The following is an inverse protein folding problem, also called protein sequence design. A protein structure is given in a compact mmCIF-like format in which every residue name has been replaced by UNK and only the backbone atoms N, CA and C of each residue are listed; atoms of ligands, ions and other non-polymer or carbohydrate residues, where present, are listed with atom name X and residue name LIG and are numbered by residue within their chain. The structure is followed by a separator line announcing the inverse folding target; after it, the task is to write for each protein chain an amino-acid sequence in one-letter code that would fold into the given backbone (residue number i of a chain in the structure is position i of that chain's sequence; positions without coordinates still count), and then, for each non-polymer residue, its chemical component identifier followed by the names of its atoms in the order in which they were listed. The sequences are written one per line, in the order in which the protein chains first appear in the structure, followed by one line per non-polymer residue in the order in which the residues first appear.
data_IF_343815243845
#
_entry.id   IF_343815243845
#
_cell.length_a   1.000
_cell.length_b   1.000
_cell.length_c   1.000
_cell.angle_alpha   90.00
_cell.angle_beta   90.00
_cell.angle_gamma   90.00
#
_symmetry.space_group_name_H-M   'P 1'
#
loop_
_entity.id
_entity.type
_entity.pdbx_description
1 polymer ?
#
# COMPACT_ATOMS: atom_id res chain seq x y z
N UNK A 1 54.91 5.44 24.09
CA UNK A 1 54.01 6.38 23.92
C UNK A 1 52.97 6.51 22.85
N UNK A 2 53.84 7.04 21.94
CA UNK A 2 53.59 7.65 20.86
C UNK A 2 52.21 6.38 19.97
N UNK A 3 52.44 4.88 19.89
CA UNK A 3 51.91 3.92 19.54
C UNK A 3 50.94 3.89 19.99
N UNK A 4 50.34 3.85 21.37
CA UNK A 4 49.27 4.20 22.19
C UNK A 4 48.19 5.34 21.55
N UNK A 5 48.88 6.20 21.36
CA UNK A 5 48.03 7.45 20.97
C UNK A 5 47.34 7.30 19.21
N UNK A 6 48.22 7.01 18.89
CA UNK A 6 47.42 6.21 17.06
C UNK A 6 47.33 5.43 17.56
N UNK A 7 47.02 4.32 18.22
CA UNK A 7 46.30 2.92 18.29
C UNK A 7 45.13 3.69 19.02
N UNK A 8 44.92 4.12 19.99
CA UNK A 8 43.64 5.18 20.53
C UNK A 8 43.05 6.19 19.63
N UNK A 9 43.70 6.53 18.72
CA UNK A 9 43.13 7.52 17.63
C UNK A 9 42.65 7.19 16.42
N UNK A 10 43.20 6.09 16.37
CA UNK A 10 42.63 4.60 15.24
C UNK A 10 40.90 4.08 15.72
N UNK A 11 41.26 3.73 16.83
CA UNK A 11 40.06 3.16 17.67
C UNK A 11 39.04 3.77 18.01
N UNK A 12 39.05 4.88 17.84
CA UNK A 12 38.18 6.30 18.37
C UNK A 12 37.56 6.70 16.86
N UNK A 13 38.39 6.85 16.13
CA UNK A 13 37.91 6.95 14.44
C UNK A 13 36.89 5.88 14.34
N UNK A 14 37.55 4.10 14.14
CA UNK A 14 36.90 3.34 13.73
C UNK A 14 35.42 3.30 14.94
N UNK A 15 35.41 3.55 15.76
CA UNK A 15 34.15 3.78 17.16
C UNK A 15 33.34 5.30 16.71
N UNK A 16 33.77 5.78 15.56
CA UNK A 16 33.06 7.01 15.58
C UNK A 16 32.29 6.93 14.17
N UNK A 17 32.22 6.23 13.03
CA UNK A 17 31.97 5.64 12.34
C UNK A 17 30.42 4.90 12.88
N UNK A 18 29.71 5.77 13.39
CA UNK A 18 28.22 5.74 13.60
C UNK A 18 27.54 5.70 12.20
N UNK A 19 27.06 4.11 12.30
CA UNK A 19 26.08 4.04 10.88
C UNK A 19 24.99 4.82 11.07
N UNK A 20 25.27 5.53 9.67
CA UNK A 20 24.06 6.09 9.28
C UNK A 20 22.95 5.29 8.18
N UNK A 21 22.01 5.95 8.35
CA UNK A 21 20.53 5.03 7.35
C UNK A 21 20.43 6.20 6.53
N UNK A 22 20.14 6.09 5.35
CA UNK A 22 19.23 6.90 4.29
C UNK A 22 17.74 7.05 4.90
N UNK A 23 17.35 7.99 4.86
CA UNK A 23 16.26 8.72 5.06
C UNK A 23 16.13 9.30 3.70
N UNK A 24 15.04 8.53 3.33
CA UNK A 24 13.96 9.29 1.82
C UNK A 24 12.50 8.18 1.72
N UNK A 25 11.62 9.19 1.43
CA UNK A 25 9.98 8.89 1.60
C UNK A 25 10.28 9.23 -0.40
N UNK A 26 9.23 8.31 -1.04
CA UNK A 26 9.18 8.28 -2.19
C UNK A 26 7.91 7.66 -2.59
N UNK A 27 6.40 8.14 -2.08
CA UNK A 27 5.49 7.20 -2.53
C UNK A 27 4.40 7.73 -2.39
N UNK A 28 3.21 7.46 -3.26
CA UNK A 28 1.94 8.25 -3.73
C UNK A 28 0.83 7.40 -2.90
N UNK A 29 0.45 7.91 -1.79
CA UNK A 29 -0.72 7.51 -0.51
C UNK A 29 -1.94 8.18 -1.04
N UNK A 30 -2.80 7.36 -1.20
CA UNK A 30 -4.16 8.22 -1.35
C UNK A 30 -4.80 9.41 -2.29
N UNK A 31 -3.53 9.44 -3.12
CA UNK A 31 -3.49 10.69 -4.53
C UNK A 31 -2.62 11.91 -3.52
N UNK A 32 -1.66 11.47 -2.75
CA UNK A 32 -0.76 12.30 -2.40
C UNK A 32 0.86 11.79 -2.66
N UNK A 33 1.46 12.56 -3.22
CA UNK A 33 2.88 12.67 -3.43
C UNK A 33 3.66 12.74 -2.53
N UNK A 34 4.75 12.01 -1.84
CA UNK A 34 5.03 12.61 -0.61
C UNK A 34 6.81 12.28 -1.47
N UNK A 35 7.55 12.78 -1.68
CA UNK A 35 9.09 12.56 -2.46
C UNK A 35 9.63 13.89 -1.66
N UNK A 36 10.76 12.79 -0.87
CA UNK A 36 12.27 13.51 0.10
C UNK A 36 13.35 12.88 -0.51
N UNK A 37 13.90 13.80 -0.68
CA UNK A 37 15.83 13.32 -1.45
C UNK A 37 16.28 12.90 -0.32
N UNK A 38 17.07 12.05 -0.55
CA UNK A 38 17.87 10.78 0.05
C UNK A 38 18.62 11.89 0.81
N UNK A 39 18.67 11.42 2.52
CA UNK A 39 19.42 11.99 3.36
C UNK A 39 20.17 11.40 4.08
N UNK A 40 21.54 11.45 4.75
CA UNK A 40 21.98 10.58 5.88
C UNK A 40 21.58 11.35 7.14
N UNK A 41 20.99 10.04 7.86
CA UNK A 41 20.45 10.16 9.04
C UNK A 41 21.14 9.16 10.05
N UNK A 42 21.14 9.65 11.17
CA UNK A 42 21.56 9.40 12.54
C UNK A 42 20.50 8.82 13.26
N UNK A 43 20.75 7.20 13.30
CA UNK A 43 19.44 6.83 14.54
C UNK A 43 19.57 7.15 15.93
N UNK A 44 18.43 7.42 16.08
CA UNK A 44 18.30 7.64 18.58
C UNK A 44 18.95 6.67 18.78
N UNK A 45 19.10 5.26 18.82
CA UNK A 45 20.05 4.44 19.20
C UNK A 45 21.00 3.93 17.87
N UNK A 46 22.00 3.20 18.92
CA UNK A 46 23.11 2.80 17.83
C UNK A 46 22.59 1.20 17.76
N UNK A 47 21.72 1.04 18.62
CA UNK A 47 20.81 -0.65 18.37
C UNK A 47 19.74 -0.93 17.39
N UNK A 48 19.43 0.69 16.56
CA UNK A 48 18.26 0.66 16.01
C UNK A 48 18.98 -0.09 14.44
N UNK A 49 17.93 -0.61 13.85
CA UNK A 49 18.44 -0.70 12.12
C UNK A 49 17.96 0.27 11.54
N UNK A 50 18.55 0.04 9.97
CA UNK A 50 18.23 1.12 8.97
C UNK A 50 16.93 -0.03 8.43
N UNK A 51 15.69 0.65 7.95
CA UNK A 51 14.71 -0.14 7.70
C UNK A 51 14.29 0.19 6.12
N UNK A 52 14.19 -0.41 4.86
CA UNK A 52 13.83 0.10 3.59
C UNK A 52 12.09 -0.63 3.38
N UNK A 53 11.60 -0.22 3.07
CA UNK A 53 10.20 -0.96 2.63
C UNK A 53 9.48 -0.34 1.13
N UNK A 54 9.39 -1.35 0.30
CA UNK A 54 8.80 -1.04 -0.80
C UNK A 54 7.17 -1.75 -0.76
N UNK A 55 6.03 -0.57 -1.29
CA UNK A 55 5.16 -1.04 -1.24
C UNK A 55 4.13 -0.84 -2.43
N UNK A 56 3.35 -1.54 -3.12
CA UNK A 56 2.34 -1.53 -4.31
C UNK A 56 1.08 -2.51 -3.65
N UNK A 57 -0.03 -1.85 -3.15
CA UNK A 57 -1.39 -1.69 -3.09
C UNK A 57 -2.17 -1.10 -4.26
N UNK A 58 -2.99 -1.85 -4.93
CA UNK A 58 -4.12 -1.57 -6.11
C UNK A 58 -4.92 -0.10 -5.26
N UNK A 59 -4.93 0.97 -5.70
CA UNK A 59 -5.58 2.05 -5.54
C UNK A 59 -5.49 2.59 -3.98
N UNK A 60 -4.31 2.30 -3.33
CA UNK A 60 -4.16 2.77 -2.18
C UNK A 60 -2.83 3.91 -1.92
N UNK A 61 -1.70 2.31 -2.25
CA UNK A 61 -0.22 2.96 -2.10
C UNK A 61 0.57 2.48 -3.28
N UNK A 62 1.63 3.35 -3.74
CA UNK A 62 2.83 2.89 -4.39
C UNK A 62 3.99 3.86 -4.32
N UNK A 63 5.45 3.04 -3.97
CA UNK A 63 6.44 3.58 -3.58
C UNK A 63 7.49 2.97 -2.90
N UNK A 64 8.43 3.59 -2.10
CA UNK A 64 9.32 3.15 -0.88
C UNK A 64 9.36 4.39 0.20
N UNK A 65 10.01 3.75 1.24
CA UNK A 65 10.35 4.58 2.52
C UNK A 65 11.39 3.65 2.99
N UNK A 66 12.17 4.48 3.29
CA UNK A 66 13.83 4.53 3.98
C UNK A 66 14.18 5.20 4.71
N UNK A 67 14.60 4.59 6.21
CA UNK A 67 15.30 5.19 7.04
C UNK A 67 15.58 4.42 8.42
N UNK A 68 15.77 5.33 9.51
CA UNK A 68 15.63 4.76 11.08
C UNK A 68 14.54 3.71 11.61
N UNK A 69 14.59 2.60 12.16
CA UNK A 69 13.23 1.84 12.22
C UNK A 69 12.20 3.02 12.79
N UNK A 70 12.00 3.36 13.93
CA UNK A 70 11.65 4.02 14.70
C UNK A 70 10.29 4.79 13.71
N UNK A 71 11.35 5.86 12.81
CA UNK A 71 10.92 6.86 12.32
C UNK A 71 9.85 5.97 11.15
N UNK A 72 10.54 5.20 10.65
CA UNK A 72 10.02 4.09 9.80
C UNK A 72 8.69 3.20 10.22
N UNK A 73 8.50 2.73 11.34
CA UNK A 73 7.43 2.30 11.96
C UNK A 73 6.60 3.72 12.09
N UNK A 74 6.36 4.38 12.47
CA UNK A 74 5.13 5.39 12.17
C UNK A 74 4.78 5.49 11.16
N UNK A 75 5.65 5.84 10.23
CA UNK A 75 5.30 6.05 8.27
C UNK A 75 4.50 4.99 8.02
N UNK A 76 4.89 4.19 8.45
CA UNK A 76 4.36 2.53 7.96
C UNK A 76 3.14 2.33 8.54
N UNK A 77 3.10 2.14 9.50
CA UNK A 77 1.78 2.60 10.66
C UNK A 77 0.96 3.30 10.11
N UNK A 78 0.85 4.18 9.59
CA UNK A 78 0.21 5.57 9.10
C UNK A 78 -0.55 5.09 7.47
N UNK A 79 0.42 4.43 6.99
CA UNK A 79 0.44 3.68 5.88
C UNK A 79 -0.45 2.87 5.89
N UNK A 80 0.09 1.79 6.36
CA UNK A 80 -1.08 0.34 6.16
C UNK A 80 -2.06 0.65 7.14
N UNK A 81 -2.65 1.64 7.95
CA UNK A 81 -3.79 1.57 8.86
C UNK A 81 -4.96 2.22 8.21
N UNK A 82 -4.33 2.96 6.92
CA UNK A 82 -5.45 3.50 6.24
C UNK A 82 -6.46 2.54 5.41
N UNK A 83 -6.25 1.18 4.96
CA UNK A 83 -7.30 0.08 5.04
C UNK A 83 -7.23 -0.91 5.70
N UNK A 84 -8.22 -1.20 6.21
CA UNK A 84 -8.71 -2.58 7.38
C UNK A 84 -7.95 -4.08 6.38
N UNK A 85 -8.45 -4.12 4.95
CA UNK A 85 -7.96 -5.03 4.72
C UNK A 85 -6.39 -5.75 4.36
N UNK A 86 -5.74 -3.96 4.17
CA UNK A 86 -4.20 -4.27 4.23
C UNK A 86 -3.29 -4.27 5.45
N UNK A 87 -4.26 -4.05 6.92
CA UNK A 87 -3.57 -4.26 8.30
C UNK A 87 -3.80 -5.29 8.67
N UNK A 88 -4.62 -5.99 8.14
CA UNK A 88 -5.04 -6.86 8.29
C UNK A 88 -3.96 -8.81 8.07
N UNK A 89 -3.23 -8.21 7.02
CA UNK A 89 -2.24 -8.59 6.27
C UNK A 89 -0.65 -8.70 7.48
N UNK A 90 -0.80 -7.77 7.95
CA UNK A 90 0.75 -7.16 8.64
C UNK A 90 -0.23 -7.17 10.75
N UNK A 91 -1.19 -7.85 11.05
CA UNK A 91 -1.91 -7.98 12.20
C UNK A 91 -0.72 -9.10 13.58
N UNK A 92 -0.31 -9.76 12.85
CA UNK A 92 0.58 -10.10 13.75
C UNK A 92 1.61 -9.29 14.38
N UNK A 93 1.95 -8.35 13.59
CA UNK A 93 2.95 -7.27 13.89
C UNK A 93 2.09 -6.06 14.97
N UNK A 94 1.03 -5.79 14.91
CA UNK A 94 0.11 -5.11 15.03
C UNK A 94 -0.01 -4.84 16.83
N UNK A 95 0.35 -3.85 17.71
CA UNK A 95 0.46 -3.50 18.84
C UNK A 95 -1.06 -2.96 19.32
N UNK A 96 -2.07 -3.30 19.60
CA UNK A 96 -3.86 -2.58 19.38
C UNK A 96 -3.08 -1.89 21.33
N UNK A 97 -2.40 -1.78 21.63
CA UNK A 97 -2.41 -0.78 22.82
C UNK A 97 -1.54 0.29 22.64
N UNK A 98 -0.76 0.23 21.69
CA UNK A 98 -0.10 1.48 21.19
C UNK A 98 -0.27 2.13 19.89
N UNK A 99 -1.15 1.31 18.95
CA UNK A 99 -1.77 1.24 17.80
C UNK A 99 -0.64 1.71 16.60
N UNK A 100 0.68 0.78 16.62
CA UNK A 100 1.53 1.22 15.77
C UNK A 100 2.07 -1.00 15.59
N UNK A 101 2.71 -1.04 14.36
CA UNK A 101 3.91 -2.08 14.35
C UNK A 101 4.70 -2.46 14.75
N UNK A 102 4.82 -3.39 15.58
CA UNK A 102 6.38 -3.22 16.19
C UNK A 102 7.62 -4.03 14.97
N UNK A 103 8.02 -3.24 14.52
CA UNK A 103 9.55 -2.58 13.89
C UNK A 103 10.29 -3.74 13.96
N UNK A 104 11.05 -4.01 15.61
CA UNK A 104 11.88 -5.07 16.04
C UNK A 104 10.78 -6.41 15.87
N UNK A 105 10.12 -6.88 15.36
CA UNK A 105 9.26 -8.39 15.02
C UNK A 105 9.38 -8.34 13.68
N UNK A 106 9.20 -7.14 12.94
CA UNK A 106 9.16 -7.31 11.16
C UNK A 106 10.23 -7.42 10.87
N UNK A 107 11.29 -6.81 11.66
CA UNK A 107 12.41 -7.02 11.06
C UNK A 107 13.30 -8.25 10.78
N UNK A 108 12.50 -9.23 11.78
CA UNK A 108 12.82 -10.66 12.47
C UNK A 108 12.52 -11.24 10.85
N UNK A 109 11.64 -10.89 10.14
CA UNK A 109 11.06 -11.27 8.99
C UNK A 109 11.33 -10.37 8.40
N UNK A 110 12.60 -9.57 8.10
CA UNK A 110 13.49 -9.30 6.92
C UNK A 110 14.19 -10.29 5.54
N UNK A 111 13.25 -9.16 4.60
CA UNK A 111 13.45 -9.94 3.06
C UNK A 111 14.86 -9.83 2.69
N UNK A 112 15.52 -11.05 1.95
CA UNK A 112 16.48 -11.13 0.99
C UNK A 112 16.51 -11.39 -0.15
N UNK A 113 17.28 -10.99 -1.18
CA UNK A 113 17.02 -11.18 -2.88
C UNK A 113 15.97 -9.90 -3.36
N UNK A 114 15.24 -10.50 -4.47
CA UNK A 114 14.61 -9.68 -5.44
C UNK A 114 13.14 -9.77 -5.15
N UNK A 115 13.10 -10.65 -4.97
CA UNK A 115 11.10 -11.01 -4.81
C UNK A 115 10.36 -10.26 -4.21
N UNK A 116 9.48 -9.53 -3.97
CA UNK A 116 8.38 -9.02 -3.14
C UNK A 116 7.40 -10.07 -2.66
N UNK A 117 7.07 -10.33 -1.88
CA UNK A 117 6.08 -11.20 -0.77
C UNK A 117 4.53 -10.51 -1.22
N UNK A 118 3.24 -11.25 -2.18
CA UNK A 118 2.49 -11.10 -2.72
C UNK A 118 1.68 -11.37 -1.54
N UNK A 119 0.20 -10.47 -1.42
CA UNK A 119 -0.26 -11.06 -0.96
C UNK A 119 -2.02 -10.38 -1.37
N UNK A 120 -2.99 -10.93 -0.96
CA UNK A 120 -4.22 -10.75 -1.74
C UNK A 120 -4.98 -9.46 -0.80
N UNK A 121 -5.77 -8.31 -1.35
CA UNK A 121 -6.21 -7.82 -0.95
C UNK A 121 -8.07 -7.42 -1.63
N UNK A 122 -9.01 -6.47 -0.94
CA UNK A 122 -9.78 -6.60 -1.70
C UNK A 122 -9.55 -5.37 -2.96
N UNK A 123 -8.83 -5.00 -3.39
CA UNK A 123 -8.29 -3.57 -4.64
C UNK A 123 -7.90 -4.87 -5.43
N UNK A 124 -7.31 -5.99 -5.05
CA UNK A 124 -5.61 -6.61 -6.14
C UNK A 124 -4.67 -7.46 -5.30
N UNK A 125 -4.21 -7.76 -5.48
CA UNK A 125 -3.04 -8.46 -4.97
C UNK A 125 -1.72 -6.87 -4.70
N UNK A 126 -1.44 -7.16 -3.49
CA UNK A 126 -0.70 -6.16 -3.01
C UNK A 126 1.23 -7.43 -3.09
N UNK A 127 1.82 -6.40 -3.11
CA UNK A 127 3.16 -6.65 -3.42
C UNK A 127 3.73 -5.53 -2.32
N UNK A 128 4.96 -6.22 -1.35
CA UNK A 128 5.64 -5.47 -0.54
C UNK A 128 7.09 -6.35 -0.01
N UNK A 129 7.74 -5.39 0.26
CA UNK A 129 9.28 -5.76 0.19
C UNK A 129 10.05 -5.24 1.41
N UNK A 130 10.21 -5.93 2.63
CA UNK A 130 10.87 -4.78 3.54
C UNK A 130 12.17 -5.70 4.18
N UNK A 131 13.78 -4.89 4.11
CA UNK A 131 14.99 -5.42 4.13
C UNK A 131 14.77 -3.97 5.48
N UNK A 132 15.17 -4.49 6.36
CA UNK A 132 16.43 -4.68 7.52
C UNK A 132 17.65 -4.74 8.00
N UNK A 133 18.41 -3.77 7.86
CA UNK A 133 19.76 -3.59 7.74
C UNK A 133 20.84 -2.93 8.79
N UNK A 134 21.91 -3.24 9.21
CA UNK A 134 22.89 -2.61 10.25
C UNK A 134 23.28 -0.93 9.52
N UNK A 135 23.07 -0.37 10.53
CA UNK A 135 23.16 1.39 10.68
C UNK A 135 24.56 1.86 9.49
N UNK A 136 25.45 0.63 9.38
CA UNK A 136 26.72 0.86 8.91
C UNK A 136 27.08 0.56 7.22
N UNK A 137 25.73 -0.53 7.01
CA UNK A 137 25.72 -1.15 6.38
C UNK A 137 25.12 0.10 4.86
N UNK A 138 25.60 0.31 3.81
CA UNK A 138 24.96 1.25 2.35
C UNK A 138 23.91 0.42 1.75
N UNK A 139 22.77 0.85 1.69
CA UNK A 139 21.97 0.59 0.57
C UNK A 139 21.03 1.18 -0.43
N UNK A 140 22.26 1.45 -1.35
CA UNK A 140 22.27 1.89 -2.54
C UNK A 140 21.29 2.18 -3.66
N UNK A 141 21.18 0.66 -3.29
CA UNK A 141 20.26 0.26 -4.86
C UNK A 141 19.70 -1.40 -4.03
N UNK A 142 17.94 -0.59 -3.82
CA UNK A 142 17.34 -1.65 -3.36
C UNK A 142 16.89 -2.46 -4.73
N UNK A 143 16.97 -3.81 -4.37
CA UNK A 143 16.50 -4.77 -5.30
C UNK A 143 14.76 -4.78 -5.97
N UNK A 144 14.07 -4.18 -5.31
CA UNK A 144 12.60 -3.97 -5.46
C UNK A 144 12.23 -2.63 -5.34
N UNK A 145 11.57 -2.13 -6.23
CA UNK A 145 11.42 -0.74 -6.42
C UNK A 145 10.39 -0.64 -6.86
N UNK A 146 8.94 0.13 -6.56
CA UNK A 146 7.58 1.15 -7.37
C UNK A 146 8.12 2.21 -7.33
N UNK A 147 7.83 3.13 -8.32
CA UNK A 147 7.76 4.46 -8.98
C UNK A 147 6.65 4.83 -9.12
N UNK A 148 6.26 6.04 -8.11
CA UNK A 148 5.10 6.78 -8.23
C UNK A 148 4.95 7.59 -8.77
N UNK A 149 4.07 7.67 -9.14
CA UNK A 149 3.40 9.02 -10.18
C UNK A 149 4.14 9.76 -9.43
N UNK A 150 4.46 10.95 -10.95
CA UNK A 150 5.60 12.36 -11.02
C UNK A 150 4.58 13.38 -10.49
N UNK A 151 3.43 13.55 -9.84
CA UNK A 151 2.10 14.16 -9.43
C UNK A 151 1.34 13.76 -8.23
N UNK A 152 0.93 14.41 -7.09
CA UNK A 152 -0.59 14.08 -6.64
C UNK A 152 -1.29 14.54 -7.91
N UNK A 153 -2.10 13.80 -7.82
CA UNK A 153 -3.87 13.65 -8.05
C UNK A 153 -4.56 15.14 -7.65
N UNK A 154 -5.77 15.29 -8.35
CA UNK A 154 -5.90 16.48 -8.74
C UNK A 154 -7.72 16.32 -7.31
N UNK A 155 -7.91 16.91 -6.20
CA UNK A 155 -8.30 16.42 -5.43
C UNK A 155 -9.89 16.68 -5.81
N UNK A 156 -11.46 16.16 -5.26
CA UNK A 156 -12.45 16.27 -5.76
C UNK A 156 -13.55 16.08 -4.50
N UNK A 157 -14.14 16.67 -5.06
CA UNK A 157 -15.88 16.83 -3.86
C UNK A 157 -16.40 16.18 -4.26
N UNK A 158 -16.81 14.98 -3.01
CA UNK A 158 -17.73 13.74 -3.14
C UNK A 158 -18.59 13.82 -2.06
N UNK A 159 -20.21 13.56 -2.36
CA UNK A 159 -20.42 13.05 -1.15
C UNK A 159 -20.85 12.37 -0.98
N UNK A 160 -20.36 12.17 0.82
CA UNK A 160 -21.20 11.21 1.74
C UNK A 160 -21.77 10.65 2.67
N UNK A 161 -23.08 11.05 1.95
CA UNK A 161 -24.37 10.83 2.36
C UNK A 161 -25.14 12.18 3.07
N UNK A 162 -24.34 12.84 3.88
CA UNK A 162 -24.80 14.15 4.48
C UNK A 162 -24.31 15.10 4.02
N UNK A 163 -23.02 15.56 3.61
CA UNK A 163 -21.75 16.43 3.50
C UNK A 163 -21.10 16.30 2.30
N UNK A 164 -20.36 17.43 2.02
CA UNK A 164 -19.63 16.98 0.84
C UNK A 164 -17.78 17.07 1.10
N UNK A 165 -17.56 15.66 1.09
CA UNK A 165 -16.08 15.59 2.05
C UNK A 165 -14.79 15.73 0.26
N UNK A 166 -13.96 16.17 0.63
CA UNK A 166 -12.60 16.17 -0.31
C UNK A 166 -11.79 14.90 -0.68
N UNK A 167 -11.69 14.19 -1.33
CA UNK A 167 -11.17 13.15 -1.68
C UNK A 167 -9.99 13.38 -2.42
N UNK A 168 -8.67 13.02 -1.46
CA UNK A 168 -7.24 13.61 -1.94
C UNK A 168 -6.93 12.61 -3.47
N UNK A 169 -7.57 11.15 -3.51
CA UNK A 169 -7.79 10.27 -4.21
C UNK A 169 -7.96 10.72 -6.43
N UNK A 170 -8.83 12.01 -5.41
CA UNK A 170 -9.45 12.71 -7.19
C UNK A 170 -10.79 11.61 -7.93
N UNK A 171 -11.03 10.84 -7.15
CA UNK A 171 -12.35 10.29 -7.13
C UNK A 171 -13.56 10.08 -6.07
N UNK A 172 -14.85 10.03 -6.44
CA UNK A 172 -15.94 9.40 -5.74
C UNK A 172 -15.77 8.26 -5.88
N UNK A 173 -16.53 7.37 -4.81
CA UNK A 173 -17.64 5.98 -4.76
C UNK A 173 -19.05 6.10 -4.21
N UNK A 174 -19.52 4.95 -4.44
CA UNK A 174 -20.72 5.07 -4.51
C UNK A 174 -21.37 3.69 -4.33
N UNK A 175 -21.27 2.58 -3.21
CA UNK A 175 -21.71 0.98 -3.54
C UNK A 175 -23.18 0.98 -2.38
N UNK A 176 -23.80 0.24 -3.11
CA UNK A 176 -25.16 -0.09 -2.67
C UNK A 176 -25.39 -1.80 -1.90
N UNK A 177 -25.68 -2.02 -1.23
CA UNK A 177 -26.01 -3.58 -0.85
C UNK A 177 -27.31 -3.98 -0.58
N UNK A 178 -28.10 -4.87 -1.11
CA UNK A 178 -28.98 -5.37 -0.57
C UNK A 178 -29.14 -6.87 0.09
N UNK A 179 -30.21 -7.23 0.97
CA UNK A 179 -29.64 -8.71 1.26
C UNK A 179 -30.68 -8.78 2.25
N UNK A 180 -31.41 -10.34 2.44
CA UNK A 180 -32.28 -10.38 2.96
C UNK A 180 -32.31 -10.96 5.05
N UNK A 181 -32.63 -10.52 5.36
CA UNK A 181 -31.97 -11.16 7.17
C UNK A 181 -32.13 -12.33 7.62
N UNK A 182 -31.54 -12.86 8.45
CA UNK A 182 -31.84 -14.18 8.44
C UNK A 182 -33.28 -14.86 9.19
N UNK A 183 -33.22 -13.73 10.13
CA UNK A 183 -34.13 -14.28 11.50
C UNK A 183 -35.75 -13.71 10.57
N UNK A 184 -35.87 -12.74 9.79
CA UNK A 184 -37.50 -12.32 9.32
C UNK A 184 -37.62 -12.47 7.97
N UNK A 185 -36.41 -13.13 6.79
CA UNK A 185 -36.43 -12.55 5.74
C UNK A 185 -36.94 -11.01 5.10
N UNK A 186 -36.80 -10.11 5.96
CA UNK A 186 -36.60 -9.18 5.58
C UNK A 186 -35.42 -8.36 5.08
N UNK A 187 -36.00 -7.73 3.91
CA UNK A 187 -34.94 -7.36 3.13
C UNK A 187 -34.18 -5.91 3.63
N UNK A 188 -32.80 -5.88 3.98
CA UNK A 188 -32.10 -4.61 4.42
C UNK A 188 -31.37 -4.35 3.16
N UNK A 189 -31.62 -2.96 2.83
CA UNK A 189 -30.23 -2.12 1.73
C UNK A 189 -29.84 -0.73 2.22
N UNK A 190 -28.94 -0.84 2.36
CA UNK A 190 -27.60 0.19 2.30
C UNK A 190 -27.38 0.77 1.25
N UNK A 191 -26.86 2.04 1.35
CA UNK A 191 -26.12 2.57 0.57
C UNK A 191 -24.92 3.58 1.21
N UNK A 192 -24.09 3.81 0.74
CA UNK A 192 -22.65 4.29 1.17
C UNK A 192 -21.99 5.13 -0.07
N UNK A 193 -21.82 6.28 0.43
CA UNK A 193 -21.36 7.21 -0.80
C UNK A 193 -19.75 8.05 0.12
N UNK A 194 -18.77 7.97 -0.41
CA UNK A 194 -17.59 8.11 0.05
C UNK A 194 -16.14 8.51 -0.90
N UNK A 195 -14.75 9.06 -0.29
CA UNK A 195 -13.87 8.78 -0.79
C UNK A 195 -13.95 7.43 -0.98
N UNK A 196 -12.93 7.04 -1.58
CA UNK A 196 -12.70 5.59 -2.39
C UNK A 196 -12.42 4.36 -1.44
N UNK A 197 -11.10 4.90 -0.58
CA UNK A 197 -10.46 4.75 0.38
C UNK A 197 -11.69 4.02 2.26
N UNK A 198 -12.49 5.67 2.00
CA UNK A 198 -13.27 5.21 3.63
C UNK A 198 -14.46 3.69 2.67
N UNK A 199 -14.86 3.78 1.35
CA UNK A 199 -15.61 2.73 0.79
C UNK A 199 -15.04 1.64 0.64
N UNK A 200 -13.98 1.43 0.20
CA UNK A 200 -13.39 0.27 0.40
C UNK A 200 -13.24 -0.49 1.78
N UNK A 201 -13.13 0.19 2.76
CA UNK A 201 -13.40 0.17 4.38
C UNK A 201 -14.52 -0.74 4.70
N UNK A 202 -15.49 0.38 4.03
CA UNK A 202 -17.20 -0.09 4.19
C UNK A 202 -17.06 -1.07 3.44
N UNK A 203 -17.06 -2.22 2.17
CA UNK A 203 -16.99 -2.88 1.72
C UNK A 203 -16.38 -4.04 2.39
N UNK A 204 -15.05 -3.74 2.83
CA UNK A 204 -14.52 -5.20 4.10
C UNK A 204 -15.51 -5.37 4.85
N UNK A 205 -16.18 -4.57 5.88
CA UNK A 205 -16.70 -4.41 6.74
C UNK A 205 -18.15 -5.56 6.81
N UNK A 206 -18.35 -4.86 5.29
CA UNK A 206 -19.95 -6.06 4.64
C UNK A 206 -19.31 -7.21 4.25
N UNK A 207 -17.88 -7.56 4.43
CA UNK A 207 -17.80 -9.01 3.57
C UNK A 207 -17.80 -9.58 4.91
N UNK A 208 -17.95 -9.15 6.12
CA UNK A 208 -18.14 -10.19 7.83
C UNK A 208 -19.91 -9.83 7.86
N UNK A 209 -20.97 -9.34 7.18
CA UNK A 209 -22.37 -9.55 7.72
C UNK A 209 -22.79 -10.92 7.48
N UNK A 210 -23.18 -11.16 8.99
CA UNK A 210 -23.83 -12.90 9.47
C UNK A 210 -25.00 -13.06 8.61
N UNK A 211 -25.31 -12.24 7.85
CA UNK A 211 -26.85 -12.56 7.24
C UNK A 211 -26.56 -13.24 6.63
N UNK A 212 -25.32 -12.55 5.84
CA UNK A 212 -25.51 -13.16 3.95
C UNK A 212 -23.70 -13.77 3.73
N UNK A 213 -23.05 -13.39 4.85
CA UNK A 213 -21.89 -14.13 4.72
C UNK A 213 -21.21 -15.82 4.19
N UNK A 214 -22.46 -16.56 4.44
CA UNK A 214 -22.40 -17.98 4.14
C UNK A 214 -22.42 -18.09 2.33
N UNK A 215 -23.21 -17.11 2.42
CA UNK A 215 -23.49 -17.19 0.79
C UNK A 215 -21.96 -17.21 -0.37
N UNK A 216 -21.27 -18.13 -0.96
CA UNK A 216 -19.78 -18.04 -1.64
C UNK A 216 -19.91 -17.34 -2.73
N UNK A 217 -21.14 -17.15 -3.23
CA UNK A 217 -20.90 -16.13 -4.16
C UNK A 217 -21.04 -14.92 -3.87
N UNK A 218 -21.42 -14.25 -2.86
CA UNK A 218 -21.75 -12.96 -1.87
C UNK A 218 -20.29 -12.50 -1.53
N UNK A 219 -19.22 -13.95 -0.87
CA UNK A 219 -17.83 -13.51 -0.49
C UNK A 219 -16.98 -13.22 -2.23
N UNK A 220 -17.39 -14.29 -2.86
CA UNK A 220 -16.80 -13.55 -4.35
C UNK A 220 -16.77 -12.22 -5.10
N UNK A 221 -17.86 -12.27 -4.99
CA UNK A 221 -18.88 -10.55 -5.66
C UNK A 221 -18.19 -9.36 -4.75
N UNK A 222 -18.23 -9.60 -3.26
CA UNK A 222 -17.58 -8.85 -2.35
C UNK A 222 -16.23 -7.98 -2.68
N UNK A 223 -15.36 -9.46 -2.50
CA UNK A 223 -13.89 -9.25 -3.09
C UNK A 223 -13.37 -8.33 -4.27
N UNK A 224 -14.55 -8.80 -5.89
CA UNK A 224 -14.67 -8.07 -6.62
C UNK A 224 -15.09 -6.16 -7.16
N UNK A 225 -15.83 -6.17 -5.60
CA UNK A 225 -16.34 -4.35 -5.65
C UNK A 225 -14.72 -3.91 -5.90
N UNK A 226 -14.18 -4.13 -4.45
CA UNK A 226 -12.92 -3.40 -4.12
C UNK A 226 -12.02 -3.05 -5.78
N UNK A 227 -12.04 -4.08 -6.53
CA UNK A 227 -10.81 -3.88 -7.45
C UNK A 227 -11.86 -2.98 -8.71
N UNK A 228 -12.87 -3.22 -8.06
CA UNK A 228 -13.99 -2.28 -9.88
C UNK A 228 -13.17 -0.91 -9.10
N UNK A 229 -13.91 -0.87 -7.75
CA UNK A 229 -13.52 0.81 -7.33
C UNK A 229 -12.31 1.31 -7.49
N UNK A 230 -11.48 0.34 -7.12
CA UNK A 230 -9.55 1.00 -7.73
C UNK A 230 -9.26 1.32 -9.09
N UNK A 231 -10.10 0.52 -9.94
CA UNK A 231 -9.65 1.05 -11.52
C UNK A 231 -10.83 1.84 -11.88
N UNK A 232 -11.87 2.96 -10.89
CA UNK A 232 -12.90 3.37 -11.37
C UNK A 232 -14.25 3.32 -11.87
N UNK A 233 -13.91 1.79 -11.57
CA UNK A 233 -15.41 1.27 -12.88
C UNK A 233 -16.63 1.37 -12.17
N UNK A 234 -17.72 0.64 -12.46
CA UNK A 234 -18.71 0.16 -11.92
C UNK A 234 -18.89 -1.30 -12.35
N UNK A 235 -19.52 -1.90 -11.38
CA UNK A 235 -20.05 -3.14 -11.46
C UNK A 235 -21.11 -3.62 -10.37
N UNK A 236 -22.43 -4.36 -11.08
CA UNK A 236 -23.28 -5.38 -10.09
C UNK A 236 -23.21 -6.63 -10.31
N UNK A 237 -23.53 -7.15 -8.81
CA UNK A 237 -23.75 -8.86 -9.06
C UNK A 237 -25.39 -8.88 -8.16
N UNK A 238 -26.01 -9.89 -8.56
CA UNK A 238 -27.31 -10.52 -8.15
C UNK A 238 -27.19 -11.68 -8.23
N UNK A 239 -27.70 -12.41 -6.58
CA UNK A 239 -27.79 -14.00 -6.58
C UNK A 239 -29.36 -13.85 -5.93
N UNK A 240 -29.56 -14.54 -6.44
CA UNK A 240 -31.27 -15.50 -5.72
C UNK A 240 -31.22 -16.46 -5.45
N UNK A 241 -31.05 -16.87 -3.82
CA UNK A 241 -30.56 -18.07 -3.06
C UNK A 241 -31.88 -18.24 -2.09
N UNK A 242 -32.92 -17.81 -2.25
CA UNK A 242 -33.92 -17.78 -1.52
C UNK A 242 -33.43 -16.81 0.03
N UNK A 243 -33.44 -17.23 1.06
CA UNK A 243 -32.80 -16.78 2.33
C UNK A 243 -31.14 -16.06 2.24
N UNK A 244 -30.57 -16.27 1.27
CA UNK A 244 -29.23 -15.84 0.86
C UNK A 244 -29.23 -15.47 -0.47
N UNK A 245 -30.21 -14.62 -0.72
CA UNK A 245 -30.59 -13.27 -1.95
C UNK A 245 -29.77 -12.07 -0.70
N UNK A 246 -28.89 -11.53 -2.47
CA UNK A 246 -28.09 -10.67 -2.40
C UNK A 246 -28.25 -9.55 -3.69
N UNK A 247 -28.02 -8.63 -3.79
CA UNK A 247 -27.59 -7.55 -4.74
C UNK A 247 -26.80 -6.05 -4.19
N UNK A 248 -25.36 -6.21 -5.11
CA UNK A 248 -24.54 -5.27 -4.53
C UNK A 248 -24.35 -4.00 -5.95
N UNK A 249 -24.39 -3.44 -5.91
CA UNK A 249 -23.68 -2.31 -6.75
C UNK A 249 -22.24 -1.40 -6.49
N UNK A 250 -21.10 -1.01 -7.66
CA UNK A 250 -20.02 -0.17 -6.83
C UNK A 250 -20.24 0.79 -8.19
N UNK A 251 -19.52 1.85 -8.30
CA UNK A 251 -19.33 2.89 -8.88
C UNK A 251 -18.44 3.96 -8.19
N UNK A 252 -16.91 3.78 -8.88
CA UNK A 252 -16.37 4.86 -8.51
C UNK A 252 -15.60 5.91 -9.88
N UNK A 253 -16.01 7.01 -9.69
CA UNK A 253 -16.27 7.26 -10.90
C UNK A 253 -15.45 9.19 -10.25
N UNK A 254 -15.06 9.71 -11.24
CA UNK A 254 -14.48 11.05 -11.39
C UNK A 254 -15.36 12.03 -11.71
N UNK A 255 -15.84 12.82 -10.73
CA UNK A 255 -17.01 13.96 -10.62
C UNK A 255 -16.05 15.06 -11.10
N UNK A 256 -16.35 15.15 -12.83
CA UNK A 256 -16.53 16.16 -13.35
C UNK A 256 -17.98 16.91 -13.89
N UNK A 257 -17.36 18.28 -12.95
CA UNK A 257 -18.69 19.65 -13.03
C UNK A 257 -19.74 18.70 -12.34
N UNK A 258 -19.74 18.35 -11.24
CA UNK A 258 -20.76 17.85 -10.35
C UNK A 258 -21.63 16.56 -10.50
N UNK A 259 -20.84 16.23 -11.97
CA UNK A 259 -21.73 14.71 -11.93
C UNK A 259 -21.84 13.56 -11.36
N UNK A 260 -22.50 13.47 -10.79
CA UNK A 260 -23.10 11.62 -9.86
C UNK A 260 -23.65 10.93 -11.16
N UNK A 261 -23.36 9.28 -11.01
CA UNK A 261 -23.52 8.58 -11.42
C UNK A 261 -25.40 8.52 -11.23
N UNK A 262 -26.01 7.62 -12.46
CA UNK A 262 -27.17 7.17 -12.31
C UNK A 262 -26.98 5.83 -11.66
N UNK A 263 -27.74 5.65 -10.30
CA UNK A 263 -27.61 4.82 -9.51
C UNK A 263 -28.94 3.38 -9.54
N UNK A 264 -28.72 2.02 -10.56
CA UNK A 264 -29.65 1.24 -10.59
C UNK A 264 -30.77 0.93 -9.13
N UNK A 265 -31.74 0.95 -9.55
CA UNK A 265 -33.05 0.84 -8.51
C UNK A 265 -32.48 -0.86 -8.17
N UNK A 266 -32.23 -0.52 -6.90
CA UNK A 266 -32.74 -2.09 -5.79
C UNK A 266 -33.80 -3.01 -5.95
N UNK A 267 -33.38 -4.44 -6.40
CA UNK A 267 -34.41 -5.15 -6.67
C UNK A 267 -35.00 -5.62 -5.87
N UNK A 268 -36.60 -6.11 -6.02
CA UNK A 268 -36.77 -6.81 -4.65
C UNK A 268 -36.68 -8.21 -4.40
N UNK A 269 -35.47 -8.70 -3.45
CA UNK A 269 -35.21 -9.86 -2.91
C UNK A 269 -36.34 -10.75 -2.54
N UNK A 270 -37.21 -10.28 -2.26
CA UNK A 270 -38.50 -11.15 -1.23
C UNK A 270 -39.49 -12.05 -2.07
N UNK A 271 -39.48 -11.40 -3.56
CA UNK A 271 -40.61 -11.67 -3.92
C UNK A 271 -40.52 -12.56 -5.27
N UNK A 272 -39.40 -13.43 -5.26
CA UNK A 272 -38.82 -14.41 -6.80
C UNK A 272 -39.25 -15.98 -6.38
N UNK A 273 -40.00 -16.61 -7.82
CA UNK A 273 -39.41 -18.13 -7.35
C UNK A 273 -38.14 -18.53 -7.66
N UNK A 274 -38.04 -19.70 -6.44
CA UNK A 274 -36.73 -20.66 -6.49
C UNK A 274 -36.71 -20.92 -8.21
N UNK A 275 -35.37 -20.20 -8.69
CA UNK A 275 -35.07 -20.57 -10.04
C UNK A 275 -34.38 -22.23 -9.92
N UNK A 276 -34.78 -23.18 -11.01
CA UNK A 276 -34.32 -24.87 -10.38
C UNK A 276 -33.10 -24.87 -10.24
N UNK A 277 -32.01 -25.26 -9.81
CA UNK A 277 -30.83 -25.73 -9.30
C UNK A 277 -29.98 -26.03 -10.61
N UNK A 278 -29.69 -25.11 -11.16
CA UNK A 278 -29.09 -25.46 -12.52
C UNK A 278 -27.59 -24.58 -12.45
N UNK A 279 -26.19 -25.20 -12.08
CA UNK A 279 -25.46 -24.65 -11.62
C UNK A 279 -25.11 -23.88 -13.39
N UNK A 280 -25.10 -22.90 -13.19
CA UNK A 280 -24.55 -21.89 -14.64
C UNK A 280 -25.01 -20.67 -13.81
N UNK A 281 -23.69 -19.75 -13.01
CA UNK A 281 -23.50 -18.48 -12.64
C UNK A 281 -23.69 -17.93 -13.96
N UNK A 282 -25.06 -17.29 -14.32
CA UNK A 282 -24.95 -16.19 -15.32
C UNK A 282 -24.39 -14.93 -15.22
N UNK A 283 -23.23 -14.86 -15.21
CA UNK A 283 -22.08 -13.90 -15.75
C UNK A 283 -23.03 -12.61 -16.92
N UNK A 284 -23.85 -11.66 -16.18
CA UNK A 284 -24.04 -10.91 -17.50
C UNK A 284 -23.15 -9.82 -17.59
N UNK A 285 -22.16 -10.16 -18.32
CA UNK A 285 -21.07 -8.69 -18.33
C UNK A 285 -21.51 -8.06 -19.25
N UNK A 286 -21.85 -6.50 -19.10
CA UNK A 286 -22.04 -5.38 -19.89
C UNK A 286 -21.48 -5.04 -21.18
N UNK A 287 -21.22 -5.23 -22.07
CA UNK A 287 -20.31 -4.92 -22.93
C UNK A 287 -19.77 -3.70 -23.06
N UNK A 288 -18.31 -3.65 -22.86
CA UNK A 288 -17.50 -2.33 -22.74
C UNK A 288 -17.38 -2.01 -23.76
N UNK A 289 -17.71 -1.33 -24.46
CA UNK A 289 -17.35 -0.53 -26.02
C UNK A 289 -16.65 0.85 -25.48
N UNK A 290 -15.35 0.56 -25.80
CA UNK A 290 -14.17 1.46 -26.32
C UNK A 290 -13.05 1.13 -26.11
N UNK A 291 -12.37 0.10 -26.52
CA UNK A 291 -10.77 0.21 -26.71
C UNK A 291 -10.32 0.83 -27.96
N UNK A 292 -9.72 1.81 -27.71
CA UNK A 292 -8.79 2.67 -28.47
C UNK A 292 -7.37 1.56 -28.45
N UNK A 293 -6.77 1.41 -29.02
CA UNK A 293 -5.58 0.61 -28.73
C UNK A 293 -4.14 1.58 -29.12
N UNK A 294 -3.94 1.85 -27.84
CA UNK A 294 -2.39 2.57 -27.72
C UNK A 294 -1.32 1.28 -27.52
N UNK A 295 -1.15 1.54 -28.95
CA UNK A 295 0.06 0.54 -29.13
C UNK A 295 1.58 0.75 -28.81
N UNK A 296 1.74 0.29 -27.39
CA UNK A 296 2.61 0.52 -26.37
C UNK A 296 4.11 -0.25 -27.18
N UNK A 297 4.68 0.84 -27.98
CA UNK A 297 6.17 0.64 -28.44
C UNK A 297 7.28 0.81 -26.69
N UNK A 298 7.63 -0.50 -27.04
CA UNK A 298 9.09 -0.71 -25.55
C UNK A 298 9.60 -0.24 -26.47
N UNK A 299 10.20 1.34 -26.33
CA UNK A 299 12.05 1.87 -26.17
C UNK A 299 12.49 1.17 -25.17
N UNK A 300 13.53 0.93 -25.46
CA UNK A 300 14.25 0.70 -24.93
C UNK A 300 15.67 1.44 -24.62
N UNK A 301 15.04 2.76 -23.08
CA UNK A 301 16.17 4.04 -23.15
C UNK A 301 16.91 3.45 -22.34
N UNK A 302 18.17 3.45 -23.34
CA UNK A 302 19.26 3.20 -22.20
C UNK A 302 20.08 4.70 -21.46
N UNK A 303 20.10 5.12 -20.34
CA UNK A 303 20.22 6.16 -19.74
C UNK A 303 21.81 5.99 -18.99
N UNK A 304 22.63 6.34 -19.35
CA UNK A 304 24.27 6.39 -18.88
C UNK A 304 23.91 7.62 -17.84
N UNK A 305 24.06 7.47 -16.94
CA UNK A 305 24.05 8.59 -15.70
C UNK A 305 25.60 8.35 -15.47
N UNK A 306 26.43 9.01 -15.43
CA UNK A 306 27.85 9.58 -14.90
C UNK A 306 27.50 10.01 -13.91
N UNK A 307 27.06 9.39 -12.77
CA UNK A 307 26.67 9.67 -10.89
C UNK A 307 28.70 9.80 -10.44
N UNK A 308 29.82 10.67 -11.02
CA UNK A 308 30.73 10.88 -10.41
C UNK A 308 31.10 10.82 -8.59
N UNK A 309 30.81 9.74 -7.78
CA UNK A 309 30.91 10.37 -6.36
C UNK A 309 32.00 10.58 -6.60
N UNK A 310 32.84 11.17 -5.35
CA UNK A 310 34.14 11.52 -5.51
C UNK A 310 34.45 9.98 -4.54
N UNK A 311 34.51 8.98 -4.87
CA UNK A 311 35.51 8.01 -4.22
C UNK A 311 36.37 8.95 -3.38
N UNK A 312 36.50 8.78 -2.10
CA UNK A 312 37.76 9.45 -1.14
C UNK A 312 38.73 7.75 -1.19
N UNK A 313 39.32 7.58 -2.13
CA UNK A 313 40.39 6.23 -1.70
C UNK A 313 41.32 7.22 -0.84
N UNK A 314 41.29 7.09 0.34
CA UNK A 314 42.05 7.30 1.07
C UNK A 314 43.21 6.06 1.31
N UNK A 315 44.47 6.40 0.29
CA UNK A 315 45.23 5.95 -0.34
C UNK A 315 46.02 4.97 1.33
N UNK A 316 45.56 3.52 1.46
CA UNK A 316 46.39 2.89 2.42
C UNK A 316 47.67 3.19 2.08
N UNK A 317 48.21 3.75 1.36
CA UNK A 317 49.68 4.19 1.03
C UNK A 317 49.66 4.99 1.92
N UNK A 318 49.15 6.17 2.18
CA UNK A 318 49.61 7.80 2.79
C UNK A 318 49.31 7.23 4.60
N UNK A 319 48.64 6.27 4.48
CA UNK A 319 48.32 5.76 5.83
C UNK A 319 49.42 4.91 6.39
N UNK A 320 50.20 4.18 5.72
CA UNK A 320 51.22 3.44 5.91
C UNK A 320 52.19 3.85 5.94
N UNK A 321 52.54 5.19 4.78
CA UNK A 321 53.73 6.45 5.56
C UNK A 321 53.90 7.08 6.48
N UNK A 322 52.84 7.75 6.80
CA UNK A 322 52.37 8.10 8.11
C UNK A 322 52.66 7.59 9.30
N UNK A 323 52.61 6.13 9.42
CA UNK A 323 52.88 5.48 10.24
C UNK A 323 54.71 5.25 10.23
N UNK A 324 54.95 4.62 9.25
CA UNK A 324 56.26 4.45 9.01
C UNK A 324 57.21 5.91 9.43
N UNK A 325 56.58 6.78 9.13
CA UNK A 325 57.52 8.51 9.53
C UNK A 325 57.42 8.35 10.87
N UNK A 326 56.47 8.06 11.74
CA UNK A 326 56.51 8.14 13.09
C UNK A 326 57.26 6.95 13.96
N UNK A 327 57.45 5.98 13.55
CA UNK A 327 58.25 4.98 13.87
C UNK A 327 59.87 5.36 13.37
N UNK A 328 60.43 6.17 12.40
CA UNK A 328 61.60 6.75 11.88
C UNK A 328 61.99 7.95 12.85
N UNK A 329 60.58 8.21 13.58
CA UNK A 329 61.65 9.25 13.89
C UNK A 329 61.42 9.56 15.40
#
# INVERSE_FOLDING_TARGET
MRFLLVTFVLFNTFNNLKGLCVDSNNYYLLGNLTNTSPTSTKCKSDSDQCVYIALNVPGMVIGSISGCQDDIGDTFTNIVTQRMDVRENFQLFFDNTTNKFDMKQICKFSMSGNTPAIVNTLTGNMEYFIHCYSQAALYINPPVVYNPPSKSANPTKCNDGQNQVTCTEGYCGVFEVAYLKQDDLSQVNKKYQSCPTQLINTIYLTSYLKDIVQNGGFQTSIYHMGSICANKGYDSALSKAQNLSYFMYINCYTNYNGYTPDIPQIPDLTNQPSAPISGESTTTSMSSILSSSIKTTTQKITTTTKYSAPTANLSFSLFTLLVISFFLA
#
